data_IF_477457443594
#
_entry.id   IF_477457443594
#
_cell.length_a   1.000
_cell.length_b   1.000
_cell.length_c   1.000
_cell.angle_alpha   90.00
_cell.angle_beta   90.00
_cell.angle_gamma   90.00
#
_symmetry.space_group_name_H-M   'P 1'
#
loop_
_entity.id
_entity.type
_entity.pdbx_description
1 polymer ?
#
# COMPACT_ATOMS: atom_id res chain seq x y z
N UNK A 1 7.97 -6.25 -1.66
CA UNK A 1 6.89 -6.96 -1.01
C UNK A 1 6.49 -6.27 0.33
N UNK A 2 5.44 -6.00 0.77
CA UNK A 2 4.82 -5.39 2.33
C UNK A 2 5.29 -6.03 3.37
N UNK A 3 5.88 -5.37 3.96
CA UNK A 3 6.88 -5.65 5.47
C UNK A 3 5.31 -7.12 5.75
N UNK A 4 4.19 -6.94 6.14
CA UNK A 4 3.49 -7.81 6.69
C UNK A 4 2.91 -8.73 5.35
N UNK A 5 2.80 -8.75 4.50
CA UNK A 5 2.91 -9.34 3.11
C UNK A 5 3.31 -10.01 2.46
N UNK A 6 4.87 -10.07 3.00
CA UNK A 6 5.59 -10.72 2.34
C UNK A 6 5.63 -12.37 2.46
N UNK A 7 5.40 -13.09 4.09
CA UNK A 7 5.00 -14.37 4.35
C UNK A 7 3.71 -14.95 3.24
N UNK A 8 2.73 -14.27 2.74
CA UNK A 8 1.46 -14.50 1.87
C UNK A 8 2.25 -14.83 0.34
N UNK A 9 3.06 -13.79 -0.15
CA UNK A 9 3.20 -13.35 -1.28
C UNK A 9 4.65 -14.82 -1.42
N UNK A 10 5.09 -15.27 -0.34
CA UNK A 10 6.40 -16.59 -0.61
C UNK A 10 5.38 -18.07 -0.31
N UNK A 11 3.65 -17.53 0.18
CA UNK A 11 3.14 -18.51 0.52
C UNK A 11 2.60 -19.02 -1.32
N UNK A 12 2.69 -18.46 -2.47
CA UNK A 12 2.24 -18.11 -3.35
C UNK A 12 0.94 -17.25 -3.05
N UNK A 13 0.24 -16.44 -2.56
CA UNK A 13 -0.55 -15.41 -2.45
C UNK A 13 -0.65 -14.55 -2.94
N UNK A 14 -1.59 -13.87 -4.59
CA UNK A 14 -0.90 -12.74 -4.69
C UNK A 14 -1.36 -11.52 -3.43
N UNK A 15 -0.29 -10.63 -4.14
CA UNK A 15 -0.35 -9.65 -3.04
C UNK A 15 0.03 -8.17 -3.86
N UNK A 16 -0.74 -7.29 -3.70
CA UNK A 16 0.22 -5.94 -4.30
C UNK A 16 0.84 -5.11 -3.29
N UNK A 17 2.13 -4.57 -3.42
CA UNK A 17 2.88 -3.73 -3.02
C UNK A 17 3.43 -2.87 -4.11
N UNK A 18 1.85 -1.43 -3.84
CA UNK A 18 2.57 -0.71 -4.49
C UNK A 18 3.83 0.23 -4.39
N UNK A 19 4.67 1.25 -5.14
CA UNK A 19 5.94 1.52 -5.21
C UNK A 19 5.51 3.55 -4.60
N UNK A 20 5.84 3.93 -3.80
CA UNK A 20 5.57 5.57 -3.52
C UNK A 20 7.07 6.39 -3.96
N UNK A 21 6.63 7.53 -4.00
CA UNK A 21 8.11 8.33 -3.95
C UNK A 21 8.16 8.19 -2.29
N UNK A 22 9.70 7.86 -1.88
CA UNK A 22 10.24 7.74 -0.81
C UNK A 22 11.04 8.95 -0.45
N UNK A 23 11.61 9.45 -1.73
CA UNK A 23 12.59 10.90 -1.50
C UNK A 23 12.93 11.20 0.62
N UNK A 24 11.68 11.37 0.99
CA UNK A 24 11.23 11.68 2.17
C UNK A 24 11.44 11.10 2.89
N UNK A 25 11.18 9.71 2.80
CA UNK A 25 10.15 9.18 4.14
C UNK A 25 11.84 9.01 5.09
N UNK A 26 12.59 8.74 4.97
CA UNK A 26 13.90 8.28 5.62
C UNK A 26 14.29 9.26 6.50
N UNK A 27 13.64 10.43 6.06
CA UNK A 27 14.43 11.98 7.29
C UNK A 27 13.67 11.88 8.28
N UNK A 28 12.21 11.55 8.51
CA UNK A 28 10.98 11.19 8.99
C UNK A 28 11.04 10.14 9.83
N UNK A 29 11.44 8.75 8.98
CA UNK A 29 10.73 7.37 10.07
C UNK A 29 11.60 7.22 11.35
N UNK A 30 10.87 6.47 12.17
CA UNK A 30 11.46 6.38 13.44
C UNK A 30 11.68 7.94 14.14
N UNK A 31 11.29 8.80 13.70
CA UNK A 31 12.01 10.37 14.66
C UNK A 31 10.83 11.00 15.26
N UNK A 32 10.98 11.93 16.10
CA UNK A 32 9.94 12.50 16.91
C UNK A 32 8.96 13.72 15.82
N UNK A 33 9.83 13.64 14.50
CA UNK A 33 9.47 14.58 13.74
C UNK A 33 8.29 13.54 12.31
N UNK A 34 8.38 12.32 13.03
CA UNK A 34 6.81 11.61 12.30
C UNK A 34 5.58 12.37 13.00
N UNK A 35 5.24 12.84 12.61
CA UNK A 35 3.85 14.19 12.32
C UNK A 35 3.27 14.54 11.53
N UNK A 36 1.99 14.33 11.58
CA UNK A 36 1.19 14.71 10.52
C UNK A 36 0.94 15.88 9.68
N UNK A 37 1.58 16.93 9.94
CA UNK A 37 2.27 17.77 8.69
C UNK A 37 3.18 17.60 7.64
N UNK A 38 4.02 16.44 8.03
CA UNK A 38 4.35 15.80 6.81
C UNK A 38 3.92 15.24 5.72
N UNK A 39 2.40 15.15 5.92
CA UNK A 39 1.35 14.42 5.33
C UNK A 39 1.06 15.00 3.78
N UNK A 40 1.55 15.05 2.78
CA UNK A 40 0.85 15.07 1.08
C UNK A 40 -0.86 14.87 1.30
N UNK A 41 -1.96 15.79 1.98
CA UNK A 41 -3.19 15.01 1.30
C UNK A 41 -3.47 14.72 0.45
N UNK A 42 -3.34 15.03 -1.22
CA UNK A 42 -2.91 14.62 -2.71
C UNK A 42 -2.58 13.25 -2.86
N UNK A 43 -1.64 12.85 -1.94
CA UNK A 43 -0.97 11.87 -2.15
C UNK A 43 -1.63 10.66 -1.16
N UNK A 44 -2.41 11.01 -0.06
CA UNK A 44 -3.25 10.36 0.72
C UNK A 44 -4.72 9.59 -0.10
N UNK A 45 -5.01 10.79 -0.89
CA UNK A 45 -6.39 10.54 -1.56
C UNK A 45 -6.13 9.90 -2.47
N UNK A 46 -5.20 10.07 -3.51
CA UNK A 46 -4.90 9.38 -4.48
C UNK A 46 -4.66 7.57 -3.88
N UNK A 47 -3.49 7.23 -3.33
CA UNK A 47 -4.06 6.02 -2.62
C UNK A 47 -4.45 5.51 -1.95
N UNK A 48 -5.66 6.26 -1.75
CA UNK A 48 -6.72 5.71 -1.01
C UNK A 48 -8.17 5.39 -2.06
N UNK A 49 -7.87 6.33 -3.56
CA UNK A 49 -8.62 5.97 -4.22
C UNK A 49 -8.53 4.78 -4.86
N UNK A 50 -7.52 4.31 -4.98
CA UNK A 50 -6.34 3.55 -5.50
C UNK A 50 -6.78 2.14 -4.95
N UNK A 51 -6.84 2.08 -3.91
CA UNK A 51 -6.92 0.77 -2.56
C UNK A 51 -7.96 0.77 -2.60
N UNK A 52 -9.18 1.27 -2.72
CA UNK A 52 -10.49 1.65 -2.36
C UNK A 52 -11.20 0.64 -4.03
N UNK A 53 -11.03 1.46 -5.24
CA UNK A 53 -11.39 0.60 -6.01
C UNK A 53 -10.61 -0.41 -6.59
N UNK A 54 -9.37 -1.00 -5.84
CA UNK A 54 -8.92 -2.42 -6.56
C UNK A 54 -9.55 -3.45 -4.88
N UNK A 55 -9.81 -2.96 -4.20
CA UNK A 55 -10.18 -3.53 -3.24
C UNK A 55 -11.50 -4.21 -3.55
N UNK A 56 -12.67 -3.26 -4.23
CA UNK A 56 -13.72 -3.25 -5.05
C UNK A 56 -13.87 -4.53 -6.06
N UNK A 57 -12.64 -3.67 -6.59
CA UNK A 57 -12.82 -4.65 -8.20
C UNK A 57 -12.70 -5.85 -7.52
N UNK A 58 -11.39 -6.47 -6.71
CA UNK A 58 -10.71 -7.84 -6.35
C UNK A 58 -12.49 -8.65 -5.53
N UNK A 59 -12.75 -8.09 -4.79
CA UNK A 59 -14.09 -8.57 -3.83
C UNK A 59 -15.39 -8.74 -5.01
N UNK A 60 -14.80 -8.23 -5.96
CA UNK A 60 -16.32 -8.09 -7.07
C UNK A 60 -15.90 -9.40 -8.39
N UNK A 61 -14.96 -10.51 -8.43
CA UNK A 61 -14.75 -10.49 -9.70
C UNK A 61 -15.04 -11.79 -9.63
N UNK A 62 -15.78 -12.36 -10.85
CA UNK A 62 -16.28 -13.99 -10.79
C UNK A 62 -15.39 -15.16 -10.83
N UNK A 63 -14.23 -14.73 -10.58
CA UNK A 63 -13.51 -15.77 -9.96
C UNK A 63 -12.29 -15.50 -9.32
N UNK A 64 -11.81 -16.24 -8.55
CA UNK A 64 -10.89 -15.51 -7.60
C UNK A 64 -9.39 -15.62 -8.46
N UNK A 65 -8.56 -15.00 -7.79
CA UNK A 65 -6.85 -14.75 -9.03
C UNK A 65 -6.46 -16.21 -8.53
N UNK A 66 -5.31 -16.60 -9.72
CA UNK A 66 -4.55 -18.05 -9.79
C UNK A 66 -3.77 -17.80 -8.41
N UNK A 67 -3.73 -19.05 -7.68
CA UNK A 67 -2.81 -19.38 -6.73
C UNK A 67 -1.28 -19.61 -7.08
#
# INVERSE_FOLDING_TARGET
MGADTAPLTRAGVPTFAPWFNQQTYFNYHHTAADTFDKIDPRQMRELGGVVAVLAYGLANLEQPLPR
#
